data_IF_751230315322
#
_entry.id   IF_751230315322
#
_cell.length_a   1.000
_cell.length_b   1.000
_cell.length_c   1.000
_cell.angle_alpha   90.00
_cell.angle_beta   90.00
_cell.angle_gamma   90.00
#
_symmetry.space_group_name_H-M   'P 1'
#
loop_
_entity.id
_entity.type
_entity.pdbx_description
1 polymer ?
#
# COMPACT_ATOMS: atom_id res chain seq x y z
N UNK A 1 7.96 -31.42 5.74
CA UNK A 1 7.28 -32.03 4.11
C UNK A 1 6.01 -30.43 4.53
N UNK A 2 6.77 -29.36 3.49
CA UNK A 2 6.08 -28.01 3.88
C UNK A 2 4.30 -28.40 2.99
N UNK A 3 3.22 -28.54 3.03
CA UNK A 3 2.22 -28.51 2.47
C UNK A 3 2.07 -26.78 2.21
N UNK A 4 2.29 -26.64 1.02
CA UNK A 4 2.09 -25.46 -0.06
C UNK A 4 0.33 -25.38 0.26
N UNK A 5 -0.09 -24.57 0.68
CA UNK A 5 -1.73 -24.19 0.35
C UNK A 5 -2.08 -24.38 -0.89
N UNK A 6 -2.87 -25.17 -1.52
CA UNK A 6 -3.40 -25.51 -2.79
C UNK A 6 -4.21 -24.50 -3.74
N UNK A 7 -3.72 -24.12 -4.59
CA UNK A 7 -4.23 -23.46 -5.68
C UNK A 7 -5.98 -22.80 -5.95
N UNK A 8 -6.50 -23.43 -4.96
CA UNK A 8 -7.74 -23.11 -4.70
C UNK A 8 -8.15 -21.65 -4.07
N UNK A 9 -7.04 -21.40 -2.72
CA UNK A 9 -6.90 -20.35 -2.06
C UNK A 9 -6.98 -18.79 -2.83
N UNK A 10 -5.80 -18.71 -3.71
CA UNK A 10 -5.57 -18.17 -4.86
C UNK A 10 -6.60 -17.73 -5.85
N UNK A 11 -7.84 -18.92 -6.56
CA UNK A 11 -8.98 -18.49 -6.91
C UNK A 11 -9.93 -17.69 -6.11
N UNK A 12 -10.32 -17.59 -4.93
CA UNK A 12 -11.33 -16.83 -3.80
C UNK A 12 -10.71 -15.22 -3.66
N UNK A 13 -10.28 -14.39 -4.82
CA UNK A 13 -9.78 -13.18 -4.82
C UNK A 13 -10.53 -12.69 -5.85
N UNK A 14 -11.15 -13.15 -6.85
CA UNK A 14 -11.05 -12.98 -8.23
C UNK A 14 -11.67 -11.63 -8.33
N UNK A 15 -13.16 -11.45 -7.38
CA UNK A 15 -13.73 -10.13 -7.77
C UNK A 15 -13.90 -8.89 -6.69
N UNK A 16 -13.24 -8.62 -5.58
CA UNK A 16 -12.77 -7.60 -5.43
C UNK A 16 -12.85 -6.41 -5.77
N UNK A 17 -14.21 -5.84 -5.91
CA UNK A 17 -14.84 -4.92 -6.27
C UNK A 17 -13.83 -3.69 -5.86
N UNK A 18 -12.70 -2.98 -5.75
CA UNK A 18 -12.50 -1.64 -5.32
C UNK A 18 -12.24 -0.87 -6.10
N UNK A 19 -13.43 -1.14 -7.41
CA UNK A 19 -13.50 0.59 -8.19
C UNK A 19 -13.97 1.55 -7.19
N UNK A 20 -14.72 1.59 -6.83
CA UNK A 20 -14.95 2.76 -5.92
C UNK A 20 -14.11 3.29 -5.39
N UNK A 21 -13.65 2.78 -4.40
CA UNK A 21 -12.21 3.12 -3.46
C UNK A 21 -11.34 3.69 -4.18
N UNK A 22 -11.06 2.94 -5.03
CA UNK A 22 -9.45 3.22 -6.43
C UNK A 22 -10.04 4.53 -6.59
N UNK A 23 -11.15 5.20 -7.05
CA UNK A 23 -12.07 6.07 -7.73
C UNK A 23 -11.64 7.74 -6.89
N UNK A 24 -12.62 7.13 -5.48
CA UNK A 24 -12.31 7.69 -4.18
C UNK A 24 -11.11 8.31 -4.02
N UNK A 25 -9.84 6.95 -3.78
CA UNK A 25 -8.19 7.42 -3.64
C UNK A 25 -7.56 8.42 -4.66
N UNK A 26 -8.18 7.59 -6.19
CA UNK A 26 -7.79 8.42 -7.36
C UNK A 26 -8.42 10.12 -7.22
N UNK A 27 -9.26 10.49 -7.10
CA UNK A 27 -9.97 11.93 -7.48
C UNK A 27 -9.11 12.63 -5.72
N UNK A 28 -9.13 12.33 -4.81
CA UNK A 28 -7.86 13.16 -3.65
C UNK A 28 -6.71 12.63 -3.98
N UNK A 29 -5.99 12.06 -4.53
CA UNK A 29 -4.58 12.21 -5.18
C UNK A 29 -4.67 13.52 -6.26
N UNK A 30 -5.76 13.29 -7.49
CA UNK A 30 -5.38 14.02 -8.65
C UNK A 30 -6.06 15.88 -7.74
N UNK A 31 -6.74 15.77 -6.89
CA UNK A 31 -6.72 17.34 -6.24
C UNK A 31 -5.90 17.87 -5.88
N UNK A 32 -5.26 17.02 -5.07
CA UNK A 32 -3.85 17.30 -4.67
C UNK A 32 -2.85 17.59 -5.46
N UNK A 33 -2.80 17.08 -6.55
CA UNK A 33 -1.83 17.21 -7.83
C UNK A 33 -2.18 18.84 -8.48
N UNK A 34 -3.92 19.17 -8.60
CA UNK A 34 -4.26 20.32 -9.00
C UNK A 34 -3.63 21.04 -8.17
N UNK A 35 -3.52 21.67 -6.92
CA UNK A 35 -3.19 22.14 -6.06
C UNK A 35 -1.47 22.38 -6.38
N UNK A 36 -1.06 21.15 -6.66
CA UNK A 36 0.96 21.53 -6.71
C UNK A 36 0.91 21.86 -8.03
N UNK A 37 -0.22 21.50 -9.34
CA UNK A 37 0.25 22.14 -10.51
C UNK A 37 0.07 23.86 -10.04
N UNK A 38 -1.01 24.21 -9.47
CA UNK A 38 -1.53 25.76 -9.57
C UNK A 38 -0.30 26.26 -8.74
N UNK A 39 0.41 25.58 -7.96
CA UNK A 39 1.80 26.16 -7.03
C UNK A 39 2.64 26.75 -8.35
N UNK A 40 2.83 25.61 -8.63
CA UNK A 40 4.28 25.51 -9.61
C UNK A 40 4.02 26.61 -10.85
N UNK A 41 2.97 26.84 -11.39
CA UNK A 41 2.11 28.32 -12.11
C UNK A 41 2.55 29.93 -11.39
N UNK A 42 2.18 29.37 -10.25
CA UNK A 42 1.91 31.34 -10.00
C UNK A 42 3.70 31.39 -8.52
N UNK A 43 4.22 30.66 -8.13
CA UNK A 43 4.81 30.41 -6.79
C UNK A 43 6.23 30.45 -6.96
N UNK A 44 6.29 29.71 -8.90
CA UNK A 44 7.96 29.23 -9.10
C UNK A 44 8.65 28.85 -8.02
N UNK A 45 8.03 27.75 -8.12
CA UNK A 45 8.53 26.50 -6.80
C UNK A 45 10.02 25.93 -7.28
N UNK A 46 11.11 25.97 -6.44
CA UNK A 46 12.33 24.82 -6.80
C UNK A 46 11.65 23.46 -6.86
N UNK A 47 12.24 23.05 -8.00
CA UNK A 47 11.57 21.42 -8.46
C UNK A 47 12.09 20.19 -7.01
N UNK A 48 13.21 20.71 -6.01
CA UNK A 48 13.08 19.79 -4.95
C UNK A 48 12.24 19.50 -4.12
N UNK A 49 12.05 20.96 -3.63
CA UNK A 49 10.87 21.50 -2.95
C UNK A 49 9.63 20.71 -3.54
N UNK A 50 8.78 20.84 -5.00
CA UNK A 50 8.09 20.18 -6.16
C UNK A 50 8.05 18.57 -5.72
N UNK A 51 9.02 17.90 -5.57
CA UNK A 51 9.31 16.80 -5.50
C UNK A 51 9.39 16.11 -4.31
N UNK A 52 9.15 17.05 -2.74
CA UNK A 52 9.06 16.51 -1.43
C UNK A 52 7.30 16.37 -1.37
N UNK A 53 7.08 17.77 -1.64
CA UNK A 53 5.14 18.15 -1.87
C UNK A 53 4.74 16.69 -2.75
N UNK A 54 5.02 16.47 -3.89
CA UNK A 54 4.68 14.88 -4.22
C UNK A 54 4.81 14.10 -3.63
N UNK A 55 5.60 13.68 -3.37
CA UNK A 55 5.91 12.76 -2.27
C UNK A 55 5.48 12.30 -0.83
N UNK A 56 5.14 13.00 -0.25
CA UNK A 56 4.63 13.48 1.08
C UNK A 56 3.47 13.42 0.69
N UNK A 57 2.35 14.31 0.15
CA UNK A 57 1.26 14.31 -0.87
C UNK A 57 0.14 13.21 -1.35
N UNK A 58 0.51 13.42 -2.27
CA UNK A 58 0.25 12.34 -3.95
C UNK A 58 0.85 11.15 -3.37
N UNK A 59 1.87 10.84 -3.55
CA UNK A 59 2.67 9.27 -3.49
C UNK A 59 1.74 8.45 -2.24
N UNK A 60 1.91 9.12 -1.01
CA UNK A 60 1.63 8.69 0.00
C UNK A 60 0.12 8.58 0.25
N UNK A 61 -0.67 9.22 -0.40
CA UNK A 61 -2.45 8.23 -0.48
C UNK A 61 -2.34 7.47 -1.72
N UNK A 62 -1.81 7.35 -2.50
CA UNK A 62 -1.87 5.89 -3.48
C UNK A 62 -1.27 5.24 -2.99
N UNK A 63 0.58 5.00 -2.28
CA UNK A 63 1.47 3.93 -1.83
C UNK A 63 0.73 3.06 -0.63
N UNK A 64 -0.04 4.19 0.03
CA UNK A 64 0.02 3.37 1.26
C UNK A 64 -1.08 2.31 1.27
N UNK A 65 -2.19 2.69 0.46
CA UNK A 65 -3.06 1.58 0.10
C UNK A 65 -2.41 0.46 -0.83
N UNK A 66 -1.21 0.43 -1.76
CA UNK A 66 -1.19 -0.92 -2.69
C UNK A 66 -0.94 -1.79 -2.72
N UNK A 67 -0.83 -2.29 -1.37
CA UNK A 67 -0.98 -3.97 -0.32
C UNK A 67 -2.40 -4.43 -0.86
N UNK A 68 -3.23 -3.38 -1.17
CA UNK A 68 -5.35 -3.76 -1.07
C UNK A 68 -5.29 -3.94 -2.43
N UNK A 69 -4.91 -3.05 -3.31
CA UNK A 69 -5.35 -2.98 -4.62
C UNK A 69 -4.72 -3.22 -5.52
N UNK A 70 -2.95 -3.79 -5.38
CA UNK A 70 -2.19 -4.66 -6.37
C UNK A 70 -2.54 -5.57 -7.01
N UNK A 71 -3.81 -6.85 -5.88
CA UNK A 71 -4.22 -7.81 -6.68
C UNK A 71 -5.80 -7.27 -7.70
N UNK A 72 -5.85 -6.06 -7.58
CA UNK A 72 -7.06 -5.75 -9.06
C UNK A 72 -6.87 -5.76 -10.12
N UNK A 73 -8.07 -5.73 -10.99
CA UNK A 73 -7.77 -5.62 -12.48
C UNK A 73 -7.05 -4.90 -12.78
N UNK A 74 -6.27 -4.94 -14.02
CA UNK A 74 -5.39 -4.28 -14.51
C UNK A 74 -5.85 -2.38 -15.33
N UNK A 75 -7.09 -2.61 -15.37
CA UNK A 75 -7.79 -1.39 -15.64
C UNK A 75 -7.97 -0.62 -14.63
N UNK A 76 -8.13 -1.16 -13.28
CA UNK A 76 -7.69 0.00 -12.46
C UNK A 76 -5.98 0.55 -12.36
N UNK A 77 -5.23 -0.56 -12.18
CA UNK A 77 -4.10 -0.18 -11.74
C UNK A 77 -3.45 1.15 -13.21
N UNK A 78 -3.69 0.67 -14.41
CA UNK A 78 -3.95 1.49 -15.43
C UNK A 78 -4.19 3.14 -15.33
N UNK A 79 -5.27 3.53 -14.55
CA UNK A 79 -5.97 4.18 -13.90
C UNK A 79 -4.58 5.41 -13.05
N UNK A 80 -4.35 4.21 -11.88
CA UNK A 80 -3.68 4.80 -11.07
C UNK A 80 -2.51 5.40 -11.53
N UNK A 81 -1.51 4.47 -12.74
CA UNK A 81 -0.45 4.59 -13.17
C UNK A 81 -0.54 6.10 -13.53
N UNK A 82 -1.70 5.91 -14.55
CA UNK A 82 -2.07 8.06 -15.79
C UNK A 82 -1.89 8.62 -14.55
N UNK A 83 -2.43 8.44 -13.11
CA UNK A 83 -2.22 9.44 -12.02
C UNK A 83 -1.07 9.87 -11.76
N UNK A 84 -0.39 8.61 -11.36
CA UNK A 84 1.07 8.97 -10.73
C UNK A 84 2.18 9.46 -11.67
N UNK A 85 2.00 8.94 -13.38
CA UNK A 85 2.94 9.26 -14.24
C UNK A 85 2.74 11.35 -14.48
N UNK A 86 1.36 11.68 -14.35
CA UNK A 86 1.85 13.11 -14.86
C UNK A 86 1.81 14.40 -13.44
N UNK A 87 2.26 14.07 -12.46
CA UNK A 87 3.24 14.51 -11.46
C UNK A 87 4.52 14.39 -11.80
N UNK A 88 5.00 13.61 -12.65
CA UNK A 88 6.64 13.39 -12.78
C UNK A 88 6.57 14.54 -13.92
N UNK A 89 6.29 15.14 -14.90
CA UNK A 89 6.15 15.84 -15.89
C UNK A 89 5.75 17.28 -15.64
N UNK A 90 4.70 17.44 -13.98
CA UNK A 90 4.62 18.53 -14.10
C UNK A 90 6.00 19.25 -13.40
N UNK A 91 6.61 18.25 -12.43
CA UNK A 91 7.72 18.55 -11.57
C UNK A 91 8.71 18.83 -12.51
N UNK A 92 9.25 18.16 -13.18
CA UNK A 92 10.00 18.54 -14.36
C UNK A 92 9.89 19.98 -15.45
N UNK A 93 8.69 20.19 -15.80
CA UNK A 93 8.18 21.31 -16.53
C UNK A 93 8.32 20.44 -17.91
N UNK A 94 8.31 19.20 -18.23
CA UNK A 94 8.50 18.27 -19.46
C UNK A 94 6.72 18.68 -20.38
N UNK A 95 6.55 18.67 -21.79
CA UNK A 95 5.57 18.45 -22.17
C UNK A 95 4.43 17.38 -22.29
N UNK A 96 3.38 17.59 -22.07
CA UNK A 96 2.39 16.51 -22.25
C UNK A 96 2.95 15.08 -22.80
N UNK A 97 3.02 15.56 -24.39
CA UNK A 97 3.37 14.38 -25.48
C UNK A 97 5.00 13.65 -24.77
N UNK A 98 5.71 14.56 -23.71
CA UNK A 98 6.87 13.60 -23.28
C UNK A 98 6.55 11.94 -22.79
N UNK A 99 7.73 10.75 -22.91
CA UNK A 99 7.47 9.87 -22.23
C UNK A 99 7.06 9.49 -20.86
N UNK A 100 6.62 9.19 -20.38
CA UNK A 100 6.00 9.33 -18.74
C UNK A 100 7.75 8.50 -17.54
N UNK A 101 8.06 7.21 -18.31
CA UNK A 101 9.21 6.75 -18.17
C UNK A 101 10.34 7.36 -17.51
N UNK A 102 10.81 8.26 -19.39
CA UNK A 102 12.09 9.50 -18.97
C UNK A 102 11.81 10.74 -18.56
N UNK A 103 10.31 11.05 -18.29
CA UNK A 103 9.96 11.86 -16.94
C UNK A 103 10.53 11.86 -15.48
N UNK A 104 9.96 10.40 -14.90
CA UNK A 104 10.47 9.26 -14.31
C UNK A 104 12.18 9.80 -13.67
N UNK A 105 12.77 8.99 -14.83
CA UNK A 105 14.03 8.44 -14.36
C UNK A 105 14.67 10.21 -14.42
N UNK A 106 14.28 11.15 -15.08
CA UNK A 106 15.10 12.47 -15.09
C UNK A 106 14.18 13.10 -13.57
N UNK A 107 13.54 12.80 -13.01
CA UNK A 107 12.74 13.07 -11.53
C UNK A 107 14.10 12.14 -10.36
N UNK A 108 14.55 10.91 -11.00
CA UNK A 108 15.25 10.10 -10.23
C UNK A 108 14.24 9.52 -9.30
N UNK A 109 12.82 8.59 -9.91
CA UNK A 109 11.59 8.34 -9.29
C UNK A 109 11.91 7.02 -9.95
N UNK A 110 11.82 5.72 -8.85
CA UNK A 110 11.70 4.44 -9.44
C UNK A 110 10.53 4.01 -9.61
N UNK A 111 9.96 3.24 -10.84
CA UNK A 111 9.22 2.64 -11.18
C UNK A 111 7.99 2.14 -10.11
N UNK A 112 6.69 2.58 -10.77
CA UNK A 112 5.58 2.00 -9.90
C UNK A 112 5.64 1.25 -9.56
N UNK A 113 5.79 0.16 -10.62
CA UNK A 113 5.92 -1.33 -10.60
C UNK A 113 6.32 -1.64 -9.31
N UNK A 114 7.59 -1.27 -8.82
CA UNK A 114 9.14 -1.40 -7.85
C UNK A 114 8.70 -1.08 -7.12
N UNK A 115 8.01 -0.10 -6.62
CA UNK A 115 7.95 0.96 -4.96
C UNK A 115 6.67 -0.02 -5.06
N UNK A 116 4.96 -0.68 -5.73
CA UNK A 116 4.54 -1.22 -5.41
C UNK A 116 4.68 -2.84 -4.61
N UNK A 117 5.87 -3.49 -5.28
CA UNK A 117 6.47 -4.76 -5.06
C UNK A 117 7.35 -4.39 -3.39
N UNK A 118 7.91 -3.60 -3.45
CA UNK A 118 8.66 -3.19 -2.26
C UNK A 118 7.42 -2.98 -0.80
N UNK A 119 6.26 -1.91 -1.24
CA UNK A 119 5.39 -1.75 -0.42
C UNK A 119 4.55 -3.12 -0.09
N UNK A 120 4.64 -4.12 -0.98
CA UNK A 120 3.74 -5.24 -0.83
C UNK A 120 4.61 -6.54 0.17
N UNK A 121 5.95 -6.33 0.01
CA UNK A 121 7.19 -7.31 0.83
C UNK A 121 7.07 -6.35 1.94
N UNK A 122 7.04 -5.60 2.29
CA UNK A 122 7.09 -4.72 3.51
C UNK A 122 5.72 -4.75 4.22
N UNK A 123 4.55 -5.33 3.79
CA UNK A 123 3.57 -5.39 4.14
C UNK A 123 3.59 -6.69 4.61
N UNK A 124 3.88 -7.71 3.80
CA UNK A 124 3.95 -8.98 4.10
C UNK A 124 4.59 -9.54 5.19
N UNK A 125 6.10 -8.75 5.35
CA UNK A 125 6.72 -9.15 6.40
C UNK A 125 6.42 -8.75 7.91
N UNK A 126 5.65 -7.43 7.97
CA UNK A 126 4.80 -6.43 9.12
C UNK A 126 3.88 -8.12 9.65
N UNK A 127 2.94 -8.38 8.46
CA UNK A 127 1.99 -9.46 8.72
C UNK A 127 2.25 -11.23 9.55
N UNK A 128 3.46 -11.10 8.97
CA UNK A 128 4.27 -12.14 9.50
C UNK A 128 4.91 -12.02 10.98
N UNK A 129 5.49 -10.88 11.26
CA UNK A 129 6.13 -10.81 12.13
C UNK A 129 4.57 -10.92 13.07
N UNK A 130 3.21 -9.94 13.07
CA UNK A 130 2.56 -9.62 13.84
C UNK A 130 1.78 -11.09 14.39
N UNK A 131 1.69 -11.84 12.97
CA UNK A 131 1.19 -13.91 13.06
C UNK A 131 1.90 -14.23 14.21
N UNK A 132 3.06 -14.00 14.28
CA UNK A 132 3.84 -14.98 15.12
C UNK A 132 4.14 -14.93 16.60
N UNK A 133 3.95 -13.38 16.69
CA UNK A 133 3.42 -12.94 17.68
C UNK A 133 2.44 -13.40 18.39
N UNK A 134 0.78 -13.59 17.68
CA UNK A 134 -0.19 -13.66 18.14
C UNK A 134 -0.17 -15.36 18.51
N UNK A 135 0.60 -16.06 17.42
CA UNK A 135 0.53 -17.46 17.88
C UNK A 135 1.40 -17.62 19.61
N UNK A 136 2.66 -16.94 19.34
CA UNK A 136 3.30 -17.20 20.42
C UNK A 136 2.83 -16.82 22.09
N UNK A 137 1.56 -15.90 21.87
CA UNK A 137 0.79 -15.37 23.13
C UNK A 137 -0.68 -16.36 22.99
N UNK A 138 -1.20 -16.94 21.89
CA UNK A 138 -1.96 -17.66 22.53
C UNK A 138 -1.52 -19.42 22.81
N UNK A 139 -0.05 -19.56 22.59
CA UNK A 139 0.75 -20.46 23.54
C UNK A 139 0.67 -20.40 24.73
N UNK A 140 1.08 -19.16 25.53
CA UNK A 140 1.09 -18.80 26.38
C UNK A 140 0.19 -18.59 27.57
N UNK A 141 -1.02 -18.49 26.90
CA UNK A 141 -2.31 -18.14 27.61
C UNK A 141 -3.32 -19.67 27.95
N UNK A 142 -2.84 -20.74 26.75
CA UNK A 142 -2.97 -21.85 26.87
C UNK A 142 -2.41 -22.40 28.16
N UNK A 143 -1.11 -22.83 28.54
CA UNK A 143 -0.21 -23.08 29.54
C UNK A 143 -0.54 -22.43 30.76
N UNK A 144 -1.02 -20.96 30.69
CA UNK A 144 -1.94 -20.73 32.19
C UNK A 144 -2.80 -21.12 32.69
N UNK A 145 -4.29 -21.78 31.93
CA UNK A 145 -5.07 -22.02 31.62
C UNK A 145 -5.09 -23.21 32.31
N UNK A 146 -4.01 -24.10 31.61
CA UNK A 146 -4.01 -25.53 32.39
C UNK A 146 -3.55 -25.91 34.01
N UNK A 147 -2.80 -24.02 34.49
CA UNK A 147 -2.25 -24.51 35.51
C UNK A 147 -3.34 -24.02 36.63
N UNK A 148 -4.43 -23.04 36.14
CA UNK A 148 -5.55 -22.61 36.53
C UNK A 148 -6.54 -24.00 37.10
N UNK A 149 -6.64 -24.73 36.09
CA UNK A 149 -7.56 -25.43 36.22
C UNK A 149 -7.07 -26.76 37.24
N UNK A 150 -5.84 -26.93 37.78
CA UNK A 150 -5.04 -28.15 38.25
C UNK A 150 -5.16 -27.68 39.52
N UNK A 151 -5.21 -25.91 40.11
CA UNK A 151 -5.48 -25.47 41.19
C UNK A 151 -6.97 -24.80 42.21
N UNK A 152 -8.17 -25.66 41.20
CA UNK A 152 -9.24 -25.77 41.35
C UNK A 152 -9.85 -26.87 42.46
N UNK A 153 -9.65 -26.58 43.54
CA UNK A 153 -10.07 -27.02 44.87
C UNK A 153 -11.02 -27.74 44.83
N UNK A 154 -10.92 -29.11 44.73
CA UNK A 154 -12.46 -30.03 44.97
C UNK A 154 -13.16 -29.80 46.00
N UNK A 155 -14.04 -29.23 46.34
CA UNK A 155 -15.20 -29.18 47.35
C UNK A 155 -15.57 -30.09 47.76
N UNK A 156 -14.53 -30.65 49.31
CA UNK A 156 -15.68 -31.78 48.93
C UNK A 156 -17.20 -31.66 49.62
N UNK A 157 -17.99 -32.49 49.06
CA UNK A 157 -18.90 -32.73 49.94
C UNK A 157 -19.10 -33.68 50.49
N UNK A 158 -19.25 -33.00 52.38
CA UNK A 158 -19.96 -33.41 53.05
C UNK A 158 -21.42 -33.53 53.25
#
# INVERSE_FOLDING_TARGET
MFHIPSTQTLLKMQNCNFSHHLKQISNKALKRLYILKRCVMHLGIRRKTLLNTYTSLVRTTLEYSAPIWAPASSSVKEKIDSVQYGPSKIITGAVSSTNNVKAETECGLASLENRIKLATIKFKNKMQNISQALQTISSSIKHSKHGVEKNRLKRSST
#
